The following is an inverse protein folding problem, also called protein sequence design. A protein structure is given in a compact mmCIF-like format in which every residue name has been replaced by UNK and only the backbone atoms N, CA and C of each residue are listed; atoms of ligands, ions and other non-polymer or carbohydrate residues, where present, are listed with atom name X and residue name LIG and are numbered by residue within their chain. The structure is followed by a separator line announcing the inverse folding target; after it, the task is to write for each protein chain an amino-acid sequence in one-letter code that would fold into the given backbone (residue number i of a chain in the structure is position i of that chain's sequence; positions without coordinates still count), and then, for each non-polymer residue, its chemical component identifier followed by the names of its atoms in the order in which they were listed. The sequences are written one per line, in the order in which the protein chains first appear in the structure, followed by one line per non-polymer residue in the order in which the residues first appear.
data_IF_923351261201
#
_entry.id   IF_923351261201
#
_cell.length_a   1.000
_cell.length_b   1.000
_cell.length_c   1.000
_cell.angle_alpha   90.00
_cell.angle_beta   90.00
_cell.angle_gamma   90.00
#
_symmetry.space_group_name_H-M   'P 1'
#
loop_
_entity.id
_entity.type
_entity.pdbx_description
1 polymer ?
#
# COMPACT_ATOMS: atom_id res chain seq x y z
N UNK A 1 14.99 -0.72 -1.38
CA UNK A 1 14.69 0.16 0.03
C UNK A 1 14.14 -1.22 0.50
N UNK A 2 14.00 -0.88 1.80
CA UNK A 2 13.76 -1.65 2.73
C UNK A 2 13.01 -1.41 3.91
N UNK A 3 11.75 -1.98 4.72
CA UNK A 3 11.21 -1.14 5.38
C UNK A 3 10.52 -2.49 6.45
N UNK A 4 9.54 -2.29 7.64
CA UNK A 4 8.79 -3.41 8.26
C UNK A 4 7.39 -3.18 7.98
N UNK A 5 6.26 -4.41 8.32
CA UNK A 5 5.29 -4.32 8.07
C UNK A 5 4.79 -5.61 9.19
N UNK A 6 3.88 -5.62 10.08
CA UNK A 6 3.75 -6.48 10.95
C UNK A 6 2.43 -7.02 10.54
N UNK A 7 1.72 -5.24 11.58
CA UNK A 7 -0.24 -5.44 11.52
C UNK A 7 -0.28 -3.89 10.78
N UNK A 8 -1.68 -4.03 10.30
CA UNK A 8 -2.53 -2.54 10.06
C UNK A 8 -3.35 -2.68 9.57
N UNK A 9 -4.49 -1.68 9.30
CA UNK A 9 -6.11 -1.80 8.97
C UNK A 9 -6.32 -2.89 7.76
N UNK A 10 -5.61 -2.79 6.82
CA UNK A 10 -5.54 -3.74 5.86
C UNK A 10 -5.29 -5.11 6.02
N UNK A 11 -4.42 -5.71 7.35
CA UNK A 11 -3.99 -6.89 7.69
C UNK A 11 -3.72 -6.85 9.08
N UNK A 12 -4.85 -7.39 9.76
CA UNK A 12 -5.00 -7.38 10.77
C UNK A 12 -4.69 -8.53 11.97
N UNK A 13 -4.04 -9.74 10.86
CA UNK A 13 -3.85 -11.19 11.26
C UNK A 13 -2.77 -11.40 12.61
N UNK A 14 -2.09 -9.97 12.78
CA UNK A 14 -0.63 -10.43 13.36
C UNK A 14 -1.38 -9.10 14.49
N UNK A 15 -2.13 -8.37 14.43
CA UNK A 15 -2.54 -7.79 15.52
C UNK A 15 -2.83 -8.28 16.74
N UNK A 16 -1.88 -8.64 17.36
CA UNK A 16 -2.39 -9.38 18.56
C UNK A 16 -1.86 -8.66 19.99
N UNK A 17 -1.27 -7.36 19.50
CA UNK A 17 -0.59 -6.50 20.71
C UNK A 17 -1.98 -5.51 21.20
N UNK A 18 -1.09 -4.81 22.41
CA UNK A 18 -2.05 -3.75 22.60
C UNK A 18 -2.01 -2.45 21.73
N UNK A 19 -1.19 -2.50 20.79
CA UNK A 19 -0.79 -1.53 19.25
C UNK A 19 -1.61 -1.95 18.96
N UNK A 20 -2.66 -1.01 18.15
CA UNK A 20 -3.52 -1.28 16.42
C UNK A 20 -3.05 -1.92 15.75
N UNK A 21 -1.69 -0.89 15.61
CA UNK A 21 -0.87 -1.08 14.09
C UNK A 21 0.42 -0.76 14.52
N UNK A 22 1.02 -1.74 13.42
CA UNK A 22 2.88 -2.03 14.08
C UNK A 22 3.30 -2.28 12.55
N UNK A 23 3.60 -1.21 11.95
CA UNK A 23 4.78 -0.74 10.37
C UNK A 23 5.59 0.55 10.39
N UNK A 24 6.66 0.96 9.48
CA UNK A 24 7.70 2.09 9.35
C UNK A 24 6.70 2.39 8.35
N UNK A 25 5.95 1.53 7.39
CA UNK A 25 5.37 1.80 6.20
C UNK A 25 4.13 1.32 6.20
N UNK A 26 3.12 2.11 5.36
CA UNK A 26 1.49 1.52 5.43
C UNK A 26 1.69 1.12 3.81
N UNK A 27 2.53 1.55 2.52
CA UNK A 27 1.46 1.79 1.24
C UNK A 27 3.03 1.57 0.58
N UNK A 28 2.98 0.85 -0.68
CA UNK A 28 3.83 1.22 -1.70
C UNK A 28 3.50 2.17 -2.57
N UNK A 29 3.54 3.57 -2.89
CA UNK A 29 2.58 4.70 -3.70
C UNK A 29 4.35 4.76 -4.87
N UNK A 30 3.60 4.96 -6.02
CA UNK A 30 3.99 4.39 -7.56
C UNK A 30 3.60 5.95 -8.06
N UNK A 31 4.57 7.02 -8.94
CA UNK A 31 3.81 7.68 -10.04
C UNK A 31 4.82 6.89 -11.47
N UNK A 32 3.66 6.49 -11.98
CA UNK A 32 4.15 5.71 -13.46
C UNK A 32 5.10 6.68 -14.51
N UNK A 33 5.65 5.64 -15.17
CA UNK A 33 6.07 6.82 -16.83
C UNK A 33 4.77 7.04 -17.37
N UNK A 34 3.86 6.25 -17.70
CA UNK A 34 2.93 6.50 -18.46
C UNK A 34 1.58 7.61 -17.71
N UNK A 35 2.30 8.37 -16.11
CA UNK A 35 1.69 9.18 -15.40
C UNK A 35 0.39 8.77 -14.45
N UNK A 36 -0.30 7.47 -14.27
CA UNK A 36 -0.57 6.47 -13.32
C UNK A 36 0.03 6.79 -11.99
N UNK A 37 -0.76 7.06 -10.98
CA UNK A 37 -0.53 6.71 -9.39
C UNK A 37 -0.94 5.18 -8.85
N UNK A 38 -0.33 5.04 -8.46
CA UNK A 38 -0.63 3.66 -7.27
C UNK A 38 -0.51 3.67 -6.55
N UNK A 39 -1.58 3.01 -5.66
CA UNK A 39 -1.57 2.80 -4.31
C UNK A 39 -1.77 1.47 -3.80
N UNK A 40 -0.29 0.28 -3.64
CA UNK A 40 -0.14 -0.68 -3.24
C UNK A 40 -0.24 -0.77 -1.62
N UNK A 41 -1.40 -1.17 -0.72
CA UNK A 41 -1.19 -1.25 0.70
C UNK A 41 0.22 -2.50 0.81
N UNK A 42 0.67 -2.43 2.19
CA UNK A 42 1.46 -3.53 2.44
C UNK A 42 0.81 -4.76 3.54
N UNK A 43 1.14 -5.82 3.00
CA UNK A 43 0.26 -6.80 3.61
C UNK A 43 1.90 -7.99 4.57
N UNK A 44 1.57 -8.52 5.59
CA UNK A 44 2.10 -9.63 5.92
C UNK A 44 1.56 -11.12 5.66
N UNK A 45 1.94 -11.38 4.73
CA UNK A 45 1.25 -12.56 3.82
C UNK A 45 1.95 -13.69 4.74
N UNK A 46 1.29 -14.70 4.75
CA UNK A 46 1.46 -16.02 5.14
C UNK A 46 2.57 -16.60 4.62
N UNK A 47 3.05 -16.40 3.00
CA UNK A 47 3.79 -17.17 2.29
C UNK A 47 4.83 -15.68 1.36
N UNK A 48 5.81 -16.12 1.42
CA UNK A 48 6.80 -15.04 0.44
C UNK A 48 5.77 -14.83 -0.90
N UNK A 49 5.52 -13.26 -1.01
CA UNK A 49 4.93 -12.70 -1.79
C UNK A 49 5.75 -11.85 -2.63
N UNK A 50 6.22 -12.10 -4.56
CA UNK A 50 6.73 -11.33 -5.23
C UNK A 50 5.38 -9.97 -6.05
N UNK A 51 5.16 -9.19 -5.83
CA UNK A 51 4.11 -8.44 -6.60
C UNK A 51 5.75 -7.57 -7.77
N UNK A 52 5.68 -7.50 -9.27
CA UNK A 52 6.20 -6.77 -10.03
C UNK A 52 5.10 -6.00 -10.89
N UNK A 53 5.48 -4.60 -11.23
CA UNK A 53 4.81 -3.45 -11.58
C UNK A 53 5.93 -3.09 -12.88
N UNK A 54 5.48 -3.63 -14.04
CA UNK A 54 6.04 -3.56 -15.42
C UNK A 54 5.85 -1.79 -15.88
N UNK A 55 6.49 -1.06 -16.02
CA UNK A 55 6.62 0.08 -15.81
C UNK A 55 7.80 0.39 -17.16
N UNK A 56 8.02 2.01 -18.30
CA UNK A 56 8.74 2.39 -18.54
C UNK A 56 8.98 3.80 -18.08
N UNK A 57 10.66 3.93 -17.47
CA UNK A 57 11.21 5.31 -17.19
C UNK A 57 9.89 5.85 -15.91
N UNK A 58 9.62 4.80 -15.33
CA UNK A 58 9.37 5.67 -14.06
C UNK A 58 8.87 7.19 -13.16
N UNK A 59 8.25 8.11 -12.86
CA UNK A 59 8.57 9.11 -12.43
C UNK A 59 9.03 9.42 -10.99
N UNK A 60 8.44 8.23 -10.08
CA UNK A 60 8.95 7.80 -8.95
C UNK A 60 8.45 6.97 -7.95
N UNK A 61 9.12 6.60 -6.98
CA UNK A 61 7.99 5.43 -6.17
C UNK A 61 8.43 5.21 -4.73
N UNK A 62 7.86 4.66 -3.54
CA UNK A 62 8.12 5.14 -2.46
C UNK A 62 7.73 4.09 -1.55
N UNK A 63 8.38 3.81 -0.59
CA UNK A 63 7.45 3.10 0.61
C UNK A 63 7.28 3.82 1.55
N UNK A 64 5.46 4.62 1.63
CA UNK A 64 5.26 5.97 2.42
C UNK A 64 4.57 4.97 3.85
N UNK A 65 4.56 6.65 4.74
CA UNK A 65 4.04 6.25 6.09
C UNK A 65 3.15 7.69 6.19
N UNK A 66 1.62 7.47 5.40
CA UNK A 66 0.97 8.61 5.33
C UNK A 66 0.26 8.57 6.46
N UNK A 67 -0.49 7.55 7.16
CA UNK A 67 -1.16 7.72 8.57
C UNK A 67 0.01 8.03 9.74
N UNK A 68 -0.42 9.14 10.36
CA UNK A 68 0.76 9.66 10.98
C UNK A 68 -0.06 10.29 12.60
N UNK A 69 -1.01 10.02 12.46
CA UNK A 69 -1.99 9.85 13.68
C UNK A 69 -1.47 9.05 15.14
N UNK A 70 -1.09 9.51 15.97
CA UNK A 70 -0.41 8.68 17.10
C UNK A 70 -1.61 7.44 17.62
N UNK A 71 -2.75 8.05 17.58
CA UNK A 71 -3.85 7.02 18.49
C UNK A 71 -4.34 5.73 17.67
N UNK A 72 -3.72 6.06 16.42
CA UNK A 72 -3.46 4.83 16.04
C UNK A 72 -2.44 3.82 15.43
N UNK A 73 -1.38 3.98 16.55
CA UNK A 73 -0.49 3.38 16.96
C UNK A 73 0.03 3.13 18.52
N UNK A 74 -0.23 3.88 19.06
CA UNK A 74 -0.61 4.14 20.49
C UNK A 74 0.87 3.27 21.56
N UNK A 75 1.92 3.73 20.52
CA UNK A 75 3.49 3.56 20.81
C UNK A 75 4.01 4.20 21.54
N UNK A 76 4.46 4.51 22.56
CA UNK A 76 5.58 5.49 22.88
C UNK A 76 7.24 4.97 22.81
N UNK A 77 7.06 3.94 22.52
CA UNK A 77 8.74 3.52 21.96
C UNK A 77 8.88 3.33 20.42
N UNK A 78 8.40 2.72 19.96
CA UNK A 78 8.41 2.64 18.72
C UNK A 78 7.84 3.80 17.63
N UNK A 79 7.31 4.75 18.04
CA UNK A 79 6.93 5.65 17.32
C UNK A 79 6.66 5.57 16.13
N UNK A 80 6.32 4.87 15.63
CA UNK A 80 5.96 4.49 14.46
C UNK A 80 4.87 5.68 13.44
N UNK A 81 4.15 6.01 14.33
CA UNK A 81 3.16 7.33 13.04
C UNK A 81 4.58 8.48 13.12
N UNK A 82 5.60 8.58 13.27
CA UNK A 82 6.62 9.43 13.14
C UNK A 82 7.57 9.30 11.72
N UNK A 83 7.90 7.82 11.73
CA UNK A 83 8.60 7.22 10.99
C UNK A 83 8.60 7.64 9.33
N UNK A 84 10.10 8.04 9.24
CA UNK A 84 9.79 8.51 7.55
C UNK A 84 9.28 7.99 7.06
N UNK A 85 8.73 8.38 5.35
CA UNK A 85 8.72 8.19 4.14
C UNK A 85 9.67 7.94 3.42
N UNK A 86 10.05 7.09 2.53
CA UNK A 86 11.18 7.13 1.36
C UNK A 86 10.43 7.06 0.45
N UNK A 87 10.84 8.52 -0.78
CA UNK A 87 10.74 8.36 -2.15
C UNK A 87 11.63 8.19 -3.01
N UNK A 88 11.70 7.59 -4.19
CA UNK A 88 12.84 7.29 -5.24
C UNK A 88 12.08 8.48 -6.47
N UNK A 89 13.01 9.54 -6.76
CA UNK A 89 13.16 10.55 -7.57
C UNK A 89 14.28 10.10 -8.78
N UNK A 90 13.65 9.09 -9.98
CA UNK A 90 15.08 9.29 -11.00
C UNK A 90 14.44 10.50 -11.67
N UNK A 91 16.41 10.26 -11.58
CA UNK A 91 16.71 12.17 -12.30
C UNK A 91 17.31 11.39 -13.87
N UNK A 92 17.40 10.77 -14.54
CA UNK A 92 17.32 10.45 -15.72
C UNK A 92 16.19 8.66 -16.11
N UNK A 93 16.45 8.35 -17.45
CA UNK A 93 15.87 7.79 -18.22
C UNK A 93 16.05 6.09 -17.65
N UNK A 94 15.45 5.65 -17.01
CA UNK A 94 15.32 4.16 -16.68
C UNK A 94 15.01 2.57 -17.67
N UNK A 95 14.10 3.40 -18.64
CA UNK A 95 14.07 2.26 -19.38
C UNK A 95 12.53 1.29 -19.22
N UNK A 96 12.66 0.36 -19.76
CA UNK A 96 11.67 -0.67 -19.40
C UNK A 96 12.24 -1.64 -17.99
N UNK A 97 11.52 -1.75 -17.11
CA UNK A 97 11.73 -2.68 -16.52
C UNK A 97 10.43 -2.98 -15.50
N UNK A 98 10.72 -3.26 -13.99
CA UNK A 98 9.57 -3.10 -12.77
C UNK A 98 10.09 -2.76 -11.94
N UNK A 99 8.60 -1.99 -11.35
CA UNK A 99 9.07 -1.91 -9.57
C UNK A 99 8.65 -3.24 -9.31
N UNK A 100 9.40 -4.09 -8.17
CA UNK A 100 9.60 -5.09 -7.68
C UNK A 100 8.98 -4.66 -6.21
N UNK A 101 8.08 -5.50 -4.93
CA UNK A 101 7.50 -5.60 -3.82
C UNK A 101 7.55 -6.54 -3.53
N UNK A 102 8.56 -6.80 -2.65
CA UNK A 102 8.74 -8.58 -2.11
C UNK A 102 7.82 -8.56 -0.72
N UNK A 103 6.95 -9.00 -0.34
CA UNK A 103 6.78 -8.97 1.11
C UNK A 103 7.08 -10.32 1.35
N UNK A 104 7.72 -10.42 2.59
CA UNK A 104 8.07 -11.63 3.74
C UNK A 104 7.13 -11.77 4.39
N UNK A 105 6.78 -13.05 4.85
CA UNK A 105 6.07 -13.59 6.41
C UNK A 105 7.00 -13.09 7.31
N UNK A 106 6.26 -12.32 8.81
CA UNK A 106 7.43 -11.90 9.75
C UNK A 106 6.01 -12.20 10.96
N UNK A 107 6.42 -12.34 12.19
CA UNK A 107 6.13 -12.95 13.17
C UNK A 107 5.81 -11.91 14.52
N UNK A 108 6.73 -10.66 13.82
CA UNK A 108 7.15 -9.95 14.51
C UNK A 108 7.50 -8.29 14.18
N UNK A 109 7.70 -7.39 14.57
CA UNK A 109 8.40 -6.41 14.28
C UNK A 109 10.09 -5.93 13.85
N UNK A 110 10.97 -6.80 14.84
CA UNK A 110 12.18 -6.95 14.73
C UNK A 110 12.92 -7.23 13.68
N UNK A 111 12.35 -7.89 11.93
CA UNK A 111 12.70 -7.55 11.33
C UNK A 111 12.28 -7.50 9.90
N UNK A 112 12.96 -6.35 9.30
CA UNK A 112 12.41 -5.58 8.44
C UNK A 112 11.74 -7.14 7.21
N UNK A 113 10.65 -6.59 6.77
CA UNK A 113 9.98 -7.72 5.44
C UNK A 113 9.62 -7.21 4.85
N UNK A 114 9.70 -5.97 4.01
CA UNK A 114 8.99 -5.41 2.92
C UNK A 114 10.62 -4.60 1.99
N UNK A 115 10.19 -5.39 1.10
CA UNK A 115 11.53 -4.91 0.10
C UNK A 115 10.72 -4.44 -1.19
N UNK A 116 11.53 -3.28 -1.36
CA UNK A 116 10.98 -2.29 -2.75
C UNK A 116 12.43 -2.30 -3.68
N UNK A 117 12.35 -2.05 -5.12
CA UNK A 117 13.36 -2.04 -5.60
C UNK A 117 12.80 -1.75 -7.37
N UNK A 118 13.87 -1.24 -8.07
CA UNK A 118 13.82 -1.27 -9.83
C UNK A 118 14.77 -2.51 -10.13
N UNK A 119 13.92 -2.90 -10.91
CA UNK A 119 14.66 -4.22 -12.24
C UNK A 119 14.54 -4.18 -13.11
N UNK A 120 15.75 -3.70 -14.25
CA UNK A 120 15.41 -3.51 -15.83
C UNK A 120 15.32 -4.27 -16.48
N UNK A 121 14.28 -4.57 -17.51
CA UNK A 121 14.03 -5.67 -18.19
C UNK A 121 14.95 -6.66 -18.58
N UNK A 122 16.11 -6.35 -19.15
CA UNK A 122 17.54 -6.82 -19.36
C UNK A 122 18.46 -7.44 -18.21
N UNK A 123 18.01 -8.58 -18.11
CA UNK A 123 18.97 -9.26 -17.11
C UNK A 123 20.80 -8.74 -16.95
N UNK A 124 21.28 -8.24 -15.96
CA UNK A 124 22.18 -7.93 -15.95
C UNK A 124 23.45 -8.63 -15.86
N UNK A 125 24.23 -8.64 -17.03
CA UNK A 125 25.23 -9.78 -17.64
C UNK A 125 26.87 -9.00 -16.93
N UNK A 126 27.34 -9.87 -16.53
CA UNK A 126 29.02 -9.60 -16.89
C UNK A 126 29.71 -8.28 -18.03
N UNK A 127 30.07 -6.95 -17.65
CA UNK A 127 30.03 -6.21 -18.49
C UNK A 127 29.40 -5.06 -19.01
N UNK A 128 27.63 -5.52 -18.73
CA UNK A 128 26.91 -4.40 -18.98
C UNK A 128 27.25 -3.18 -18.31
N UNK A 129 27.07 -2.44 -18.69
CA UNK A 129 26.72 -1.02 -17.55
C UNK A 129 25.31 -0.34 -17.32
N UNK A 130 25.38 0.40 -16.82
CA UNK A 130 23.98 1.01 -16.57
C UNK A 130 23.96 2.30 -15.83
N UNK A 131 23.72 3.73 -16.18
CA UNK A 131 23.09 4.50 -15.13
C UNK A 131 21.86 4.31 -14.69
N UNK A 132 21.34 4.69 -13.33
CA UNK A 132 20.68 4.94 -12.63
C UNK A 132 21.03 6.31 -11.59
N UNK A 133 20.64 7.83 -12.21
CA UNK A 133 21.06 8.88 -11.23
C UNK A 133 19.23 8.49 -10.64
N UNK A 134 19.47 9.00 -9.73
CA UNK A 134 18.34 9.56 -8.38
C UNK A 134 18.45 10.10 -7.08
N UNK A 135 17.41 10.93 -6.89
CA UNK A 135 17.45 11.14 -5.24
C UNK A 135 16.30 10.73 -4.41
N UNK A 136 17.02 10.15 -3.38
CA UNK A 136 15.94 9.73 -2.19
C UNK A 136 15.55 10.94 -1.43
N UNK A 137 14.30 10.90 -0.79
CA UNK A 137 13.50 12.11 -0.01
C UNK A 137 13.49 10.90 1.26
N UNK A 138 14.18 11.19 2.20
CA UNK A 138 13.65 10.91 3.50
C UNK A 138 12.97 11.95 4.62
N UNK A 139 11.41 11.84 4.38
CA UNK A 139 10.66 12.55 5.01
C UNK A 139 9.54 12.74 5.26
N UNK A 140 8.52 13.24 6.17
CA UNK A 140 7.06 12.91 6.39
C UNK A 140 6.32 13.15 5.31
N UNK A 141 6.28 13.26 4.60
CA UNK A 141 4.99 13.06 2.85
C UNK A 141 6.57 12.94 1.92
N UNK A 142 6.24 12.47 0.76
CA UNK A 142 6.83 12.61 -0.31
C UNK A 142 7.25 14.12 -1.49
N UNK A 143 8.12 14.02 -1.98
CA UNK A 143 8.21 15.77 -2.56
C UNK A 143 7.22 16.00 -3.63
N UNK A 144 6.43 14.90 -3.85
CA UNK A 144 5.60 15.05 -5.07
C UNK A 144 4.19 14.03 -4.88
N UNK A 145 2.93 14.49 -5.04
CA UNK A 145 1.77 13.73 -4.53
C UNK A 145 0.78 13.56 -6.11
N UNK A 146 0.30 12.87 -5.79
CA UNK A 146 -1.47 12.92 -7.08
C UNK A 146 -1.95 14.43 -6.76
N UNK A 147 -2.09 14.89 -8.12
CA UNK A 147 -3.34 15.99 -7.98
C UNK A 147 -4.56 15.77 -7.81
N UNK A 148 -4.86 14.01 -7.67
CA UNK A 148 -6.27 13.90 -7.99
C UNK A 148 -6.72 13.33 -6.83
N UNK A 149 -7.52 12.37 -5.78
CA UNK A 149 -7.58 12.14 -4.10
C UNK A 149 -6.14 10.84 -4.34
N UNK A 150 -6.38 10.90 -3.43
CA UNK A 150 -5.45 9.35 -2.64
C UNK A 150 -6.22 8.78 -1.63
N UNK A 151 -5.95 7.43 -1.46
CA UNK A 151 -6.04 6.58 -0.50
C UNK A 151 -5.64 7.29 0.75
N UNK A 152 -6.45 7.01 1.87
CA UNK A 152 -6.23 7.65 2.68
C UNK A 152 -6.31 6.13 3.88
N UNK A 153 -6.87 5.89 3.78
CA UNK A 153 -6.66 4.52 4.46
C UNK A 153 -7.27 3.35 3.85
N UNK A 154 -7.18 2.11 3.86
CA UNK A 154 -7.55 0.94 3.51
C UNK A 154 -7.46 -0.17 4.78
N UNK A 155 -9.28 -0.39 5.12
CA UNK A 155 -9.37 -1.51 6.38
C UNK A 155 -10.35 -2.46 5.45
N UNK A 156 -9.82 -3.78 6.19
CA UNK A 156 -10.29 -5.44 5.86
C UNK A 156 -11.13 -5.91 6.91
N UNK A 157 -11.79 -6.60 6.45
CA UNK A 157 -13.03 -7.19 7.43
C UNK A 157 -13.87 -8.21 6.83
N UNK A 158 -14.32 -8.98 7.73
CA UNK A 158 -15.11 -10.22 7.26
C UNK A 158 -16.36 -9.43 6.72
N UNK A 159 -16.89 -9.93 5.41
CA UNK A 159 -18.20 -9.61 5.19
C UNK A 159 -19.29 -10.41 5.00
N UNK A 160 -20.30 -10.18 4.07
CA UNK A 160 -21.25 -11.99 3.95
C UNK A 160 -22.55 -11.20 5.15
N UNK A 161 -22.25 -10.92 5.82
CA UNK A 161 -23.62 -10.12 6.88
C UNK A 161 -23.88 -8.74 6.82
N UNK A 162 -25.12 -8.40 7.32
CA UNK A 162 -25.60 -6.97 7.63
C UNK A 162 -24.53 -5.97 8.54
N UNK A 163 -24.23 -5.00 7.55
CA UNK A 163 -23.36 -4.36 9.68
C UNK A 163 -23.81 -4.00 10.43
N UNK A 164 -23.12 -3.92 11.34
CA UNK A 164 -23.51 -3.83 12.73
C UNK A 164 -23.82 -5.08 13.15
N UNK A 165 -24.18 -6.57 12.74
CA UNK A 165 -23.67 -7.95 13.26
C UNK A 165 -22.84 -8.96 12.66
N UNK A 166 -21.73 -9.34 13.31
CA UNK A 166 -21.13 -9.90 13.20
C UNK A 166 -21.47 -11.45 13.69
N UNK A 167 -21.07 -12.05 12.73
CA UNK A 167 -21.76 -13.90 12.91
C UNK A 167 -20.87 -14.21 14.78
N UNK A 168 -22.75 -14.17 14.86
CA UNK A 168 -22.22 -14.65 16.22
C UNK A 168 -22.40 -16.48 16.07
N UNK A 169 -23.85 -17.35 16.75
CA UNK A 169 -23.92 -18.68 16.61
C UNK A 169 -24.39 -18.80 14.91
N UNK A 170 -25.06 -18.04 14.12
CA UNK A 170 -25.45 -17.84 12.99
C UNK A 170 -24.26 -17.59 11.79
N UNK A 171 -23.41 -18.30 11.33
CA UNK A 171 -22.63 -18.03 10.06
C UNK A 171 -23.30 -18.02 8.57
N UNK A 172 -22.55 -16.57 7.67
CA UNK A 172 -23.16 -16.23 6.78
C UNK A 172 -22.97 -17.78 5.91
N UNK A 173 -24.05 -17.83 5.01
CA UNK A 173 -24.10 -19.15 3.97
C UNK A 173 -22.81 -18.95 2.68
N UNK A 174 -22.54 -17.82 2.49
CA UNK A 174 -21.45 -17.25 2.09
C UNK A 174 -20.61 -16.36 2.51
N UNK A 175 -19.52 -16.78 2.65
CA UNK A 175 -18.26 -16.32 3.51
C UNK A 175 -17.85 -15.16 2.36
N UNK A 176 -17.64 -13.68 2.76
CA UNK A 176 -16.85 -12.64 2.06
C UNK A 176 -15.86 -11.65 3.03
N UNK A 177 -15.27 -11.54 1.94
CA UNK A 177 -14.07 -10.08 2.74
C UNK A 177 -14.58 -8.88 2.40
N UNK A 178 -14.50 -8.09 2.95
CA UNK A 178 -15.20 -6.48 2.79
C UNK A 178 -13.65 -5.67 2.85
N UNK A 179 -13.76 -4.71 1.82
CA UNK A 179 -13.11 -3.58 1.61
C UNK A 179 -13.26 -2.15 1.49
N UNK A 180 -12.70 -1.49 2.62
CA UNK A 180 -13.33 -0.10 3.16
C UNK A 180 -12.34 0.63 1.95
N UNK A 181 -12.59 1.59 1.36
CA UNK A 181 -11.13 2.27 0.90
C UNK A 181 -11.25 4.02 1.12
N UNK A 182 -10.86 4.43 1.92
CA UNK A 182 -11.30 5.98 2.09
C UNK A 182 -10.36 6.77 1.49
N UNK A 183 -10.57 7.76 0.58
CA UNK A 183 -10.28 8.86 -0.31
C UNK A 183 -10.06 9.89 0.11
N UNK A 184 -8.92 11.11 0.28
CA UNK A 184 -8.89 11.98 0.44
C UNK A 184 -8.23 13.23 -0.77
N UNK A 185 -8.39 14.25 -0.46
CA UNK A 185 -8.11 15.22 -1.54
C UNK A 185 -8.61 15.27 -2.66
N UNK A 186 -7.57 16.20 -3.87
CA UNK A 186 -7.94 16.54 -5.19
C UNK A 186 -9.57 17.33 -4.65
N UNK A 187 -10.16 17.36 -5.91
CA UNK A 187 -11.64 17.64 -5.94
C UNK A 187 -12.73 17.26 -5.14
N UNK A 188 -12.32 16.17 -4.37
CA UNK A 188 -13.63 15.38 -3.85
C UNK A 188 -14.55 15.89 -2.76
N UNK A 189 -13.71 17.21 -1.73
CA UNK A 189 -14.87 17.99 -0.97
C UNK A 189 -16.00 18.65 -2.13
N UNK A 190 -15.64 19.33 -3.53
CA UNK A 190 -16.63 19.57 -4.49
C UNK A 190 -17.35 18.77 -5.04
N UNK A 191 -17.22 17.14 -5.24
CA UNK A 191 -17.91 16.69 -6.60
C UNK A 191 -19.28 16.23 -5.54
N UNK A 192 -20.12 16.51 -6.47
CA UNK A 192 -21.22 15.67 -5.64
C UNK A 192 -21.05 14.04 -5.33
N UNK A 193 -21.62 13.89 -4.57
CA UNK A 193 -21.04 12.51 -4.13
C UNK A 193 -21.50 11.43 -4.42
N UNK A 194 -23.08 11.60 -5.38
CA UNK A 194 -23.57 10.69 -6.66
C UNK A 194 -23.48 10.62 -8.23
N UNK A 195 -22.38 11.74 -8.27
CA UNK A 195 -21.48 11.22 -8.82
C UNK A 195 -20.01 10.82 -9.07
N UNK A 196 -19.59 10.14 -8.15
CA UNK A 196 -18.58 9.43 -7.63
C UNK A 196 -18.98 7.99 -8.17
N UNK A 197 -18.22 7.26 -9.06
CA UNK A 197 -17.81 5.96 -9.45
C UNK A 197 -17.09 5.97 -9.18
N UNK A 198 -16.87 3.99 -9.37
CA UNK A 198 -14.81 3.54 -9.21
C UNK A 198 -14.88 2.01 -10.12
N UNK A 199 -14.16 2.07 -10.91
CA UNK A 199 -14.10 0.95 -11.84
C UNK A 199 -13.35 0.06 -10.89
N UNK A 200 -13.45 -1.25 -10.81
CA UNK A 200 -13.62 -2.30 -9.62
C UNK A 200 -12.66 -3.65 -10.79
N UNK A 201 -11.72 -4.48 -10.44
CA UNK A 201 -11.35 -5.67 -11.14
C UNK A 201 -11.01 -6.47 -10.53
N UNK A 202 -11.09 -7.68 -10.34
CA UNK A 202 -10.97 -8.93 -9.41
C UNK A 202 -10.54 -9.60 -10.46
N UNK A 203 -9.95 -10.62 -9.65
CA UNK A 203 -8.81 -12.27 -10.29
C UNK A 203 -10.12 -13.22 -10.99
N UNK A 204 -9.91 -13.70 -11.72
CA UNK A 204 -10.93 -14.65 -11.93
C UNK A 204 -11.50 -15.45 -11.32
N UNK A 205 -12.74 -15.78 -10.95
CA UNK A 205 -13.34 -16.70 -9.88
C UNK A 205 -13.68 -15.98 -8.66
N UNK A 206 -13.51 -14.68 -8.61
CA UNK A 206 -14.46 -13.82 -7.67
C UNK A 206 -15.49 -12.82 -7.87
N UNK A 207 -16.20 -13.11 -7.21
CA UNK A 207 -17.83 -12.04 -7.24
C UNK A 207 -17.33 -10.47 -6.64
N UNK A 208 -18.07 -9.68 -6.99
CA UNK A 208 -18.24 -8.45 -5.92
C UNK A 208 -19.54 -7.46 -6.16
N UNK A 209 -19.69 -7.20 -4.82
CA UNK A 209 -20.67 -6.73 -4.63
C UNK A 209 -20.63 -4.83 -3.93
N UNK A 210 -21.24 -3.70 -4.84
CA UNK A 210 -21.09 -2.37 -4.53
C UNK A 210 -21.70 -2.10 -3.36
N UNK A 211 -21.20 -2.22 -1.73
CA UNK A 211 -22.25 -1.49 -0.91
C UNK A 211 -21.65 0.13 -0.62
N UNK A 212 -22.32 1.26 -0.94
CA UNK A 212 -21.75 2.24 -0.89
C UNK A 212 -22.57 2.39 0.33
N UNK A 213 -21.28 2.37 1.62
CA UNK A 213 -22.03 3.09 2.89
C UNK A 213 -21.47 4.69 3.12
N UNK A 214 -22.66 5.34 3.38
CA UNK A 214 -22.93 7.23 3.37
C UNK A 214 -22.60 7.28 4.52
#
# INVERSE_FOLDING_TARGET
MTSMFSCGTNERRMCDTIHPQIHDSDRLSMWRGNGEWICRPLNNPQKLQFNAYTDNNPKGFGLLQLDRDFSHYQDIMGWYNKRPSLWVEPRNKWGKGTIGLMEIPTTGETLDNIVCFWQPEKAVKAGDEFAFQYRLYWSAQPPVHCPLARVMATRTGMGGFPEGWAPGEHYPEKWASVFAVDFVGGDLKAADQKALSGDYAFPWGSEANRNSLY
#
